data_IF_341918647746
#
_entry.id   IF_341918647746
#
_cell.length_a   1.000
_cell.length_b   1.000
_cell.length_c   1.000
_cell.angle_alpha   90.00
_cell.angle_beta   90.00
_cell.angle_gamma   90.00
#
_symmetry.space_group_name_H-M   'P 1'
#
loop_
_entity.id
_entity.type
_entity.pdbx_description
1 polymer ?
#
# COMPACT_ATOMS: atom_id res chain seq x y z
N UNK A 1 11.65 -13.14 -18.98
CA UNK A 1 11.91 -11.77 -18.10
C UNK A 1 13.17 -12.03 -16.92
N UNK A 2 12.49 -12.94 -16.05
CA UNK A 2 13.16 -13.07 -14.75
C UNK A 2 14.54 -13.41 -15.33
N UNK A 3 15.09 -14.47 -15.99
CA UNK A 3 16.69 -14.98 -16.32
C UNK A 3 17.10 -13.47 -17.02
N UNK A 4 16.40 -13.17 -18.00
CA UNK A 4 17.34 -11.80 -18.41
C UNK A 4 17.74 -10.76 -17.47
N UNK A 5 16.94 -10.73 -16.92
CA UNK A 5 16.90 -9.53 -15.75
C UNK A 5 18.06 -9.89 -14.73
N UNK A 6 17.89 -10.83 -14.55
CA UNK A 6 19.10 -11.82 -13.84
C UNK A 6 20.74 -11.39 -14.56
N UNK A 7 20.71 -11.71 -15.86
CA UNK A 7 21.94 -11.60 -16.21
C UNK A 7 22.94 -10.36 -16.13
N UNK A 8 21.76 -9.18 -16.06
CA UNK A 8 22.44 -7.51 -16.38
C UNK A 8 22.33 -7.25 -15.14
N UNK A 9 21.69 -7.45 -13.91
CA UNK A 9 21.77 -7.02 -12.69
C UNK A 9 23.80 -7.08 -12.07
N UNK A 10 23.67 -6.09 -11.68
CA UNK A 10 25.37 -6.36 -11.03
C UNK A 10 25.17 -6.18 -9.64
N UNK A 11 26.16 -7.22 -9.22
CA UNK A 11 26.34 -7.26 -7.72
C UNK A 11 27.07 -5.59 -7.00
N UNK A 12 26.30 -5.49 -5.51
CA UNK A 12 25.02 -6.58 -4.88
C UNK A 12 23.75 -6.24 -4.97
N UNK A 13 23.34 -5.81 -6.62
CA UNK A 13 21.90 -5.44 -6.35
C UNK A 13 21.09 -6.86 -6.69
N UNK A 14 19.77 -6.78 -6.54
CA UNK A 14 19.15 -7.87 -6.57
C UNK A 14 17.66 -7.60 -7.55
N UNK A 15 17.78 -8.46 -8.21
CA UNK A 15 16.30 -8.35 -8.78
C UNK A 15 15.28 -8.71 -7.89
N UNK A 16 14.36 -7.39 -7.96
CA UNK A 16 12.96 -7.26 -7.43
C UNK A 16 12.24 -6.95 -7.74
N UNK A 17 10.88 -8.10 -7.60
CA UNK A 17 9.58 -7.59 -8.19
C UNK A 17 8.23 -7.58 -6.82
N UNK A 18 7.90 -6.22 -7.05
CA UNK A 18 7.30 -5.51 -5.83
C UNK A 18 6.25 -5.43 -5.83
N UNK A 19 5.13 -6.80 -6.51
CA UNK A 19 3.48 -6.25 -6.87
C UNK A 19 3.50 -6.28 -7.90
N UNK A 20 2.10 -5.91 -8.80
CA UNK A 20 1.34 -5.93 -9.69
C UNK A 20 1.59 -7.09 -10.95
N UNK A 21 1.19 -8.22 -9.80
CA UNK A 21 1.15 -9.49 -10.83
C UNK A 21 0.23 -10.53 -10.19
N UNK A 22 -0.34 -11.81 -10.57
CA UNK A 22 -1.26 -12.38 -9.73
C UNK A 22 -0.86 -13.75 -10.76
N UNK A 23 -0.48 -15.10 -10.43
CA UNK A 23 -0.88 -16.61 -11.27
C UNK A 23 -1.87 -16.27 -11.94
N UNK A 24 -2.73 -15.97 -11.90
CA UNK A 24 -3.96 -15.98 -12.63
C UNK A 24 -3.69 -15.31 -14.21
N UNK A 25 -2.78 -14.63 -14.05
CA UNK A 25 -2.29 -14.05 -15.55
C UNK A 25 -1.46 -14.95 -16.33
N UNK A 26 -1.01 -15.68 -15.96
CA UNK A 26 0.09 -16.95 -16.48
C UNK A 26 -1.21 -18.01 -16.94
N UNK A 27 -0.65 -18.82 -18.17
CA UNK A 27 -0.72 -19.84 -18.96
C UNK A 27 -1.25 -21.16 -17.89
N UNK A 28 -0.10 -21.57 -17.48
CA UNK A 28 0.30 -22.43 -15.68
C UNK A 28 -1.02 -22.35 -15.10
N UNK A 29 -1.45 -21.30 -14.22
CA UNK A 29 -2.25 -20.64 -13.26
C UNK A 29 -1.72 -21.04 -12.26
N UNK A 30 -0.38 -20.68 -11.83
CA UNK A 30 0.58 -21.34 -10.76
C UNK A 30 1.35 -19.86 -10.47
N UNK A 31 1.56 -19.89 -9.42
CA UNK A 31 3.11 -18.93 -9.07
C UNK A 31 4.32 -20.05 -9.78
N UNK A 32 5.31 -19.11 -9.95
CA UNK A 32 7.12 -19.81 -10.05
C UNK A 32 7.48 -20.68 -8.86
N UNK A 33 8.28 -21.28 -9.18
CA UNK A 33 8.39 -22.47 -8.50
C UNK A 33 9.95 -21.66 -8.03
N UNK A 34 10.48 -22.09 -6.33
CA UNK A 34 12.00 -21.67 -5.79
C UNK A 34 13.05 -22.57 -6.82
N UNK A 35 12.64 -23.66 -7.61
CA UNK A 35 13.40 -24.68 -8.03
C UNK A 35 13.71 -23.83 -9.55
N UNK A 36 12.60 -23.59 -10.07
CA UNK A 36 12.61 -22.63 -11.71
C UNK A 36 13.38 -21.46 -11.20
N UNK A 37 12.81 -20.47 -10.26
CA UNK A 37 13.92 -19.17 -9.83
C UNK A 37 15.10 -19.61 -9.50
N UNK A 38 15.69 -20.45 -9.04
CA UNK A 38 17.07 -20.97 -8.82
C UNK A 38 18.03 -21.26 -9.51
N UNK A 39 17.03 -22.02 -10.67
CA UNK A 39 17.72 -22.45 -12.04
C UNK A 39 17.76 -21.53 -12.98
N UNK A 40 17.25 -20.70 -12.59
CA UNK A 40 17.17 -19.09 -13.92
C UNK A 40 18.21 -18.24 -13.27
N UNK A 41 18.40 -17.88 -11.94
CA UNK A 41 19.65 -17.14 -10.90
C UNK A 41 19.99 -17.91 -10.22
N UNK A 42 20.91 -18.20 -9.92
CA UNK A 42 21.47 -19.01 -8.70
C UNK A 42 22.48 -18.61 -8.36
N UNK A 43 23.32 -17.40 -8.77
CA UNK A 43 24.27 -16.27 -8.17
C UNK A 43 23.73 -14.57 -7.80
N UNK A 44 22.58 -14.47 -8.70
CA UNK A 44 22.03 -12.90 -8.56
C UNK A 44 20.55 -13.59 -7.52
N UNK A 45 20.63 -12.15 -6.50
CA UNK A 45 19.53 -12.04 -5.51
C UNK A 45 18.31 -11.87 -6.35
N UNK A 46 17.14 -12.96 -5.70
CA UNK A 46 15.81 -12.54 -6.08
C UNK A 46 15.07 -12.38 -5.06
N UNK A 47 14.32 -11.30 -5.62
CA UNK A 47 12.74 -11.27 -4.65
C UNK A 47 11.72 -10.76 -5.35
N UNK A 48 10.69 -12.20 -5.06
CA UNK A 48 9.47 -11.93 -5.79
C UNK A 48 8.49 -11.64 -4.58
N UNK A 49 7.62 -10.61 -4.95
CA UNK A 49 6.89 -10.30 -4.10
C UNK A 49 5.65 -11.04 -4.66
N UNK A 50 4.46 -11.81 -4.07
CA UNK A 50 3.62 -11.74 -4.80
C UNK A 50 2.21 -11.80 -3.37
N UNK A 51 1.80 -10.32 -4.26
CA UNK A 51 0.83 -9.81 -3.38
C UNK A 51 1.20 -8.88 -2.24
N UNK A 52 0.49 -8.75 -1.25
CA UNK A 52 0.72 -8.40 0.00
C UNK A 52 0.74 -9.97 1.47
N UNK A 53 0.47 -11.40 0.31
CA UNK A 53 0.64 -12.56 1.24
C UNK A 53 1.76 -13.08 1.51
N UNK A 54 2.83 -13.09 0.36
CA UNK A 54 3.86 -14.41 0.53
C UNK A 54 5.04 -13.37 -0.36
N UNK A 55 6.23 -14.00 -0.46
CA UNK A 55 7.51 -13.55 -1.47
C UNK A 55 8.19 -14.90 -1.49
N UNK A 56 9.11 -14.99 -2.66
CA UNK A 56 9.39 -15.66 -3.17
C UNK A 56 11.22 -15.52 -3.12
N UNK A 57 12.41 -15.87 -2.03
CA UNK A 57 13.51 -15.32 -2.45
C UNK A 57 14.56 -17.16 -2.89
N UNK A 58 14.86 -16.23 -3.26
CA UNK A 58 15.94 -17.48 -4.05
C UNK A 58 17.19 -17.76 -3.36
N UNK A 59 17.83 -18.61 -3.10
CA UNK A 59 19.05 -19.24 -2.66
C UNK A 59 20.16 -18.38 -2.42
N UNK A 60 20.25 -17.35 -2.88
CA UNK A 60 21.14 -16.30 -3.16
C UNK A 60 20.85 -14.98 -2.18
N UNK A 61 19.39 -14.79 -2.24
CA UNK A 61 18.42 -14.14 -1.32
C UNK A 61 18.53 -14.62 -0.43
N UNK A 62 18.21 -15.07 0.46
CA UNK A 62 18.34 -16.24 1.47
C UNK A 62 19.90 -15.93 2.05
N UNK A 63 20.77 -16.37 1.12
CA UNK A 63 22.31 -16.24 2.05
C UNK A 63 22.75 -14.77 2.21
N UNK A 64 21.81 -13.62 1.28
CA UNK A 64 22.72 -12.18 1.24
C UNK A 64 22.13 -11.42 2.40
N UNK A 65 20.87 -11.89 3.21
CA UNK A 65 19.99 -11.68 4.48
C UNK A 65 20.18 -12.76 5.44
N UNK A 66 20.85 -13.67 5.45
CA UNK A 66 21.06 -14.23 6.77
C UNK A 66 20.09 -15.37 7.06
N UNK A 67 19.42 -15.57 6.15
CA UNK A 67 18.18 -16.46 6.85
C UNK A 67 18.57 -17.79 6.89
N UNK A 68 18.72 -18.67 8.03
CA UNK A 68 19.03 -20.25 8.13
C UNK A 68 17.81 -20.76 8.93
N UNK A 69 18.30 -22.09 9.47
CA UNK A 69 17.76 -22.99 10.30
C UNK A 69 17.37 -22.22 11.61
N UNK A 70 18.33 -21.71 12.12
CA UNK A 70 18.38 -20.93 13.45
C UNK A 70 17.50 -19.82 13.34
N UNK A 71 17.25 -18.98 12.32
CA UNK A 71 16.11 -17.76 12.06
C UNK A 71 14.82 -18.65 12.96
N UNK A 72 14.47 -17.74 13.67
CA UNK A 72 13.02 -17.84 13.97
C UNK A 72 12.12 -17.08 13.22
N UNK A 73 10.68 -17.62 13.25
CA UNK A 73 9.56 -16.60 12.45
C UNK A 73 9.37 -15.76 12.98
N UNK A 74 9.22 -14.19 12.52
CA UNK A 74 8.81 -13.09 12.98
C UNK A 74 7.03 -13.37 13.66
N UNK A 75 6.84 -12.58 14.81
CA UNK A 75 5.44 -12.22 14.66
C UNK A 75 4.47 -12.04 13.68
N UNK A 76 3.22 -12.74 13.58
CA UNK A 76 2.56 -12.70 12.12
C UNK A 76 3.24 -13.12 10.95
N UNK A 77 4.41 -14.05 10.92
CA UNK A 77 4.79 -14.76 9.57
C UNK A 77 5.35 -15.40 9.53
N UNK A 78 5.98 -16.28 8.66
CA UNK A 78 6.24 -17.98 8.40
C UNK A 78 7.78 -17.97 7.60
N UNK A 79 8.64 -18.34 8.14
CA UNK A 79 9.65 -18.26 7.29
C UNK A 79 9.66 -20.11 6.50
N UNK A 80 9.26 -20.64 5.48
CA UNK A 80 8.93 -22.09 5.47
C UNK A 80 10.07 -22.92 5.01
N UNK A 81 10.03 -23.79 5.63
CA UNK A 81 11.12 -24.63 6.07
C UNK A 81 11.29 -25.83 4.98
N UNK A 82 12.39 -26.48 4.18
CA UNK A 82 12.26 -27.77 3.88
C UNK A 82 12.29 -28.60 5.12
N UNK A 83 12.25 -30.41 5.16
CA UNK A 83 12.34 -31.52 5.79
C UNK A 83 13.25 -31.34 7.25
N UNK A 84 14.30 -30.76 6.72
CA UNK A 84 15.37 -30.61 7.06
C UNK A 84 16.04 -29.49 7.80
N UNK A 85 14.63 -28.51 7.93
CA UNK A 85 14.74 -27.34 8.94
C UNK A 85 15.20 -26.18 7.67
N UNK A 86 15.52 -26.20 6.54
CA UNK A 86 16.54 -25.00 6.13
C UNK A 86 15.19 -24.31 5.38
N UNK A 87 15.22 -23.11 5.08
CA UNK A 87 14.77 -22.17 4.43
C UNK A 87 14.62 -22.60 3.27
N UNK A 88 13.05 -22.53 2.74
CA UNK A 88 12.91 -22.98 1.27
C UNK A 88 13.06 -21.63 0.56
N UNK A 89 12.55 -20.09 0.92
CA UNK A 89 12.93 -19.19 0.38
C UNK A 89 11.40 -18.90 0.51
N UNK A 90 10.07 -19.78 0.30
CA UNK A 90 9.08 -19.05 0.54
C UNK A 90 9.00 -18.35 1.95
N UNK A 91 8.24 -16.88 2.17
CA UNK A 91 7.90 -16.28 3.44
C UNK A 91 6.12 -16.32 3.13
N UNK A 92 5.83 -16.37 4.31
CA UNK A 92 4.24 -16.22 4.24
C UNK A 92 4.34 -15.11 5.59
N UNK A 93 3.25 -14.10 4.72
CA UNK A 93 2.49 -13.20 5.66
C UNK A 93 1.29 -13.83 6.58
N UNK A 94 1.01 -13.32 7.61
CA UNK A 94 -0.07 -13.32 8.38
C UNK A 94 -0.20 -12.84 9.92
N UNK A 95 -1.12 -11.98 9.47
CA UNK A 95 -1.90 -11.54 9.14
C UNK A 95 -1.65 -10.34 7.57
N UNK A 96 -0.36 -9.28 8.14
CA UNK A 96 0.26 -8.38 7.31
C UNK A 96 1.55 -8.40 6.73
N UNK A 97 1.94 -7.99 5.55
CA UNK A 97 3.42 -8.40 5.06
C UNK A 97 4.76 -7.43 5.52
N UNK A 98 4.45 -7.45 6.89
CA UNK A 98 5.75 -7.17 7.46
C UNK A 98 7.03 -7.62 7.39
N UNK A 99 6.57 -9.30 7.61
CA UNK A 99 7.90 -9.92 7.42
C UNK A 99 8.44 -9.75 6.04
N UNK A 100 7.87 -9.22 4.91
CA UNK A 100 8.27 -9.12 3.30
C UNK A 100 9.28 -8.17 3.21
N UNK A 101 8.35 -6.83 3.94
CA UNK A 101 8.61 -6.13 4.17
C UNK A 101 10.21 -5.86 4.51
N UNK A 102 10.24 -6.18 5.55
CA UNK A 102 11.53 -6.31 6.18
C UNK A 102 12.99 -7.58 5.43
N UNK A 103 12.37 -8.29 4.80
CA UNK A 103 13.16 -9.12 3.89
C UNK A 103 13.71 -8.05 2.59
N UNK A 104 12.82 -7.53 2.28
CA UNK A 104 12.54 -6.58 1.20
C UNK A 104 13.73 -5.40 1.59
N UNK A 105 13.60 -4.64 2.65
CA UNK A 105 14.84 -4.03 3.06
C UNK A 105 15.32 -4.19 3.65
N UNK A 106 16.43 -5.73 4.23
CA UNK A 106 17.69 -5.99 4.35
C UNK A 106 18.63 -6.19 2.54
N UNK A 107 17.46 -6.24 1.41
CA UNK A 107 18.43 -6.08 0.35
C UNK A 107 19.30 -4.79 0.43
N UNK A 108 20.32 -4.15 -0.73
CA UNK A 108 21.40 -3.70 -0.78
C UNK A 108 19.97 -2.15 -1.11
N UNK A 109 20.13 -0.97 -0.27
CA UNK A 109 19.57 0.25 -0.72
C UNK A 109 20.62 0.63 -1.55
N UNK A 110 20.12 1.70 -2.47
CA UNK A 110 20.50 2.13 -3.95
C UNK A 110 21.30 3.50 -3.18
N UNK A 111 22.09 3.97 -4.09
CA UNK A 111 23.06 5.17 -3.50
C UNK A 111 21.72 6.47 -3.63
N UNK A 112 21.86 7.81 -3.13
CA UNK A 112 21.14 8.86 -3.80
C UNK A 112 20.84 8.85 -4.89
N UNK A 113 22.26 9.31 -6.34
CA UNK A 113 21.85 9.32 -7.46
C UNK A 113 21.30 8.46 -7.94
N UNK A 114 21.44 6.92 -7.93
CA UNK A 114 20.59 5.94 -8.35
C UNK A 114 19.05 6.00 -8.12
N UNK A 115 18.47 6.51 -6.94
CA UNK A 115 17.29 6.36 -6.51
C UNK A 115 16.64 7.64 -7.05
N UNK A 116 17.55 9.18 -7.36
CA UNK A 116 16.93 10.09 -8.38
C UNK A 116 17.06 9.26 -9.77
N UNK A 117 18.26 8.37 -10.45
CA UNK A 117 17.38 8.55 -11.66
C UNK A 117 16.58 7.33 -11.84
N UNK A 118 16.42 6.30 -10.89
CA UNK A 118 15.24 5.54 -10.76
C UNK A 118 13.85 5.92 -10.88
N UNK A 119 13.84 7.30 -9.85
CA UNK A 119 12.47 7.90 -10.24
C UNK A 119 12.36 8.28 -11.36
N UNK A 120 13.23 9.20 -11.55
CA UNK A 120 13.24 9.39 -13.04
C UNK A 120 12.81 8.40 -14.43
N UNK A 121 13.14 7.52 -14.08
CA UNK A 121 12.79 5.81 -15.38
C UNK A 121 11.37 6.09 -14.94
N UNK A 122 11.11 5.69 -13.17
CA UNK A 122 9.31 5.21 -13.01
C UNK A 122 8.52 6.12 -13.73
N UNK A 123 9.22 7.43 -13.61
CA UNK A 123 7.90 8.81 -14.22
C UNK A 123 7.88 8.80 -15.79
N UNK A 124 8.68 8.23 -16.78
CA UNK A 124 9.22 8.32 -17.78
C UNK A 124 8.23 6.68 -18.39
N UNK A 125 7.97 5.92 -17.23
CA UNK A 125 7.01 5.10 -17.64
C UNK A 125 5.82 4.89 -17.21
N UNK A 126 5.38 5.61 -16.40
CA UNK A 126 3.63 6.13 -16.01
C UNK A 126 3.38 7.16 -17.20
N UNK A 127 4.61 8.16 -17.52
CA UNK A 127 4.20 8.95 -18.75
C UNK A 127 4.00 8.10 -19.88
N UNK A 128 4.43 7.17 -20.53
CA UNK A 128 4.47 5.89 -21.32
C UNK A 128 3.10 5.35 -21.27
N UNK A 129 2.62 5.54 -19.98
CA UNK A 129 0.84 4.56 -20.22
C UNK A 129 -0.10 5.95 -20.04
N UNK A 130 0.22 7.32 -20.01
CA UNK A 130 -0.86 8.56 -19.79
C UNK A 130 -0.86 8.88 -18.44
N UNK A 131 -0.25 8.34 -17.52
CA UNK A 131 0.07 8.64 -16.42
C UNK A 131 0.62 10.24 -16.26
N UNK A 132 0.00 11.47 -15.89
CA UNK A 132 0.39 12.55 -15.46
C UNK A 132 0.17 12.88 -14.02
N UNK A 133 -0.80 12.30 -13.26
CA UNK A 133 -0.13 13.02 -11.90
C UNK A 133 -0.46 11.87 -11.21
N UNK A 134 -0.48 11.75 -9.55
CA UNK A 134 0.04 10.84 -8.42
C UNK A 134 -0.70 11.41 -7.42
N UNK A 135 -1.45 10.87 -6.43
CA UNK A 135 -1.51 10.85 -4.99
C UNK A 135 -0.42 10.09 -4.55
N UNK A 136 0.73 10.44 -3.85
CA UNK A 136 1.41 9.75 -3.07
C UNK A 136 0.31 9.64 -1.17
N UNK A 137 0.12 7.51 -1.04
CA UNK A 137 -0.20 8.16 0.39
C UNK A 137 0.49 7.42 1.10
N UNK A 138 2.09 7.95 1.28
CA UNK A 138 3.01 7.61 1.73
C UNK A 138 3.00 5.98 2.19
N UNK A 139 3.80 5.85 3.46
CA UNK A 139 4.06 4.10 3.71
C UNK A 139 5.39 3.83 3.25
N UNK A 140 5.83 2.71 3.35
CA UNK A 140 7.18 1.61 2.76
C UNK A 140 8.57 2.32 3.78
N UNK A 141 7.87 2.54 4.69
CA UNK A 141 9.77 3.36 5.50
C UNK A 141 9.84 5.06 4.68
N UNK A 142 8.97 5.76 4.20
CA UNK A 142 8.98 7.00 3.92
C UNK A 142 8.83 8.05 4.96
N UNK A 143 9.98 8.00 6.08
CA UNK A 143 10.19 9.18 6.85
C UNK A 143 9.82 10.51 6.75
N UNK A 144 9.09 10.91 7.15
CA UNK A 144 9.17 12.95 6.87
C UNK A 144 9.57 13.81 8.13
N UNK A 145 10.80 14.15 7.62
CA UNK A 145 11.09 14.92 6.38
C UNK A 145 12.24 13.80 6.04
N UNK A 146 12.65 13.03 6.11
CA UNK A 146 14.02 12.75 5.84
C UNK A 146 14.11 11.92 4.42
N UNK A 147 13.09 11.40 3.91
CA UNK A 147 12.84 9.75 3.19
C UNK A 147 12.50 10.96 2.06
N UNK A 148 11.83 12.13 1.98
CA UNK A 148 11.43 13.28 0.72
C UNK A 148 12.81 13.49 -0.09
N UNK A 149 13.64 13.64 0.52
CA UNK A 149 15.12 13.61 -0.27
C UNK A 149 15.05 13.78 -2.06
N UNK A 150 14.80 12.70 -2.03
CA UNK A 150 14.74 12.38 -4.05
C UNK A 150 13.81 12.98 -4.20
N UNK A 151 12.52 12.95 -4.10
CA UNK A 151 11.07 14.02 -4.47
C UNK A 151 11.77 15.65 -4.76
N UNK A 152 11.83 15.76 -3.52
CA UNK A 152 12.89 17.14 -3.62
C UNK A 152 13.52 17.37 -4.33
N UNK A 153 14.62 16.69 -4.33
CA UNK A 153 15.83 16.99 -5.23
C UNK A 153 15.32 17.35 -6.94
N UNK A 154 14.61 16.37 -7.45
CA UNK A 154 13.60 16.39 -8.60
C UNK A 154 13.03 17.60 -8.52
N UNK A 155 11.98 17.58 -7.70
CA UNK A 155 11.30 19.20 -7.57
C UNK A 155 11.88 20.66 -8.31
N UNK A 156 12.97 20.62 -7.12
CA UNK A 156 13.85 21.75 -6.81
C UNK A 156 14.58 21.74 -8.31
N UNK A 157 15.34 20.56 -9.04
CA UNK A 157 15.93 20.72 -10.35
C UNK A 157 14.74 20.63 -11.87
N UNK A 158 13.47 21.06 -11.37
CA UNK A 158 12.86 20.98 -12.40
C UNK A 158 12.61 19.61 -12.94
N UNK A 159 13.07 18.18 -12.40
CA UNK A 159 12.67 16.98 -13.20
C UNK A 159 11.71 16.26 -13.10
N UNK A 160 10.79 16.69 -12.13
CA UNK A 160 9.12 15.72 -12.15
C UNK A 160 8.68 15.80 -13.54
N UNK A 161 8.05 14.95 -13.99
CA UNK A 161 7.25 14.60 -15.16
C UNK A 161 5.63 14.43 -14.97
N UNK A 162 5.19 14.23 -13.67
CA UNK A 162 4.15 14.31 -13.02
C UNK A 162 4.09 15.16 -11.99
N UNK A 163 2.48 15.44 -11.88
CA UNK A 163 2.26 16.00 -10.57
C UNK A 163 1.71 15.39 -9.18
N UNK A 164 2.77 15.48 -8.42
CA UNK A 164 2.87 14.60 -7.12
C UNK A 164 1.78 15.58 -6.02
N UNK A 165 1.30 14.63 -5.20
CA UNK A 165 0.44 15.18 -4.31
C UNK A 165 0.44 14.18 -2.83
N UNK A 166 1.25 14.63 -2.01
CA UNK A 166 1.67 13.38 -1.09
C UNK A 166 0.73 14.10 0.24
N UNK A 167 0.28 12.47 0.68
CA UNK A 167 -0.08 12.61 2.15
C UNK A 167 1.22 12.00 3.13
N UNK A 168 1.05 12.78 4.75
CA UNK A 168 1.92 11.94 5.58
C UNK A 168 1.85 10.68 6.20
N UNK A 169 2.24 9.78 6.64
CA UNK A 169 2.00 8.66 6.96
C UNK A 169 2.68 8.10 8.13
N UNK A 170 1.76 7.60 9.43
CA UNK A 170 2.68 7.99 10.98
C UNK A 170 3.32 5.84 10.53
N UNK A 171 4.44 6.27 11.00
CA UNK A 171 5.45 5.18 10.80
C UNK A 171 6.15 4.48 11.98
N UNK A 172 5.38 5.37 13.13
CA UNK A 172 5.66 5.05 14.40
C UNK A 172 4.94 4.45 15.49
N UNK A 173 4.17 3.25 15.39
CA UNK A 173 3.52 3.01 16.38
C UNK A 173 3.36 3.68 17.66
N UNK A 174 2.25 3.72 18.04
CA UNK A 174 2.09 4.77 20.00
C UNK A 174 2.42 6.36 20.08
N UNK A 175 3.26 6.90 18.49
CA UNK A 175 3.62 7.93 18.74
C UNK A 175 3.06 8.87 17.31
N UNK A 176 1.30 8.05 17.00
CA UNK A 176 1.02 8.57 16.41
C UNK A 176 0.72 10.40 15.72
N UNK A 177 0.21 10.71 17.19
CA UNK A 177 -0.48 11.74 17.61
C UNK A 177 0.31 13.15 17.43
N UNK A 178 1.65 12.34 18.10
CA UNK A 178 2.69 13.10 18.39
C UNK A 178 3.32 13.43 16.87
N UNK A 179 3.12 12.86 16.13
CA UNK A 179 3.63 12.53 14.59
C UNK A 179 3.28 14.04 14.02
N UNK A 180 1.74 13.76 14.13
CA UNK A 180 0.69 14.46 13.68
C UNK A 180 0.91 16.03 14.42
N UNK A 181 1.11 16.20 15.65
CA UNK A 181 0.65 17.09 15.85
C UNK A 181 2.89 18.04 15.55
N UNK A 182 3.47 17.05 15.09
CA UNK A 182 5.08 17.88 15.05
C UNK A 182 4.61 18.03 13.05
N UNK A 183 4.33 17.46 12.75
CA UNK A 183 4.03 17.62 10.79
C UNK A 183 3.15 18.87 10.64
N UNK A 184 1.87 19.11 11.53
CA UNK A 184 0.94 20.42 11.50
C UNK A 184 1.71 21.66 11.64
N UNK A 185 2.68 21.44 12.65
CA UNK A 185 3.58 22.56 13.10
C UNK A 185 4.72 22.70 11.67
N UNK A 186 4.95 21.87 11.11
CA UNK A 186 5.82 22.04 10.24
C UNK A 186 5.41 21.97 8.66
N UNK A 187 4.48 21.33 8.16
CA UNK A 187 3.92 21.73 6.88
C UNK A 187 2.48 22.32 7.09
N UNK A 188 1.55 22.59 6.00
CA UNK A 188 0.27 23.09 5.54
C UNK A 188 -0.05 22.57 4.36
N UNK A 189 -1.53 21.65 4.08
CA UNK A 189 -2.25 21.66 3.18
C UNK A 189 -1.70 22.93 1.83
N UNK A 190 -1.34 22.47 0.36
CA UNK A 190 -1.21 22.98 -0.84
C UNK A 190 0.27 23.58 -0.47
N UNK A 191 0.88 23.24 0.55
CA UNK A 191 2.40 24.21 0.71
C UNK A 191 3.26 22.96 -0.42
N UNK A 192 4.17 23.77 -0.87
CA UNK A 192 4.95 23.25 -2.23
C UNK A 192 4.83 24.48 -3.56
N UNK A 193 4.43 23.19 -4.90
CA UNK A 193 4.22 23.93 -6.33
C UNK A 193 3.35 22.88 -7.11
N UNK A 194 2.97 23.47 -8.26
CA UNK A 194 2.14 22.85 -8.76
C UNK A 194 2.04 20.94 -9.62
N UNK A 195 3.83 20.78 -9.02
CA UNK A 195 4.06 19.73 -9.69
C UNK A 195 4.28 18.53 -8.54
N UNK A 196 4.20 19.63 -7.02
CA UNK A 196 4.69 18.96 -5.78
C UNK A 196 4.74 19.77 -4.51
N UNK A 197 3.17 19.12 -4.05
CA UNK A 197 2.61 19.86 -3.03
C UNK A 197 2.25 18.55 -1.84
N UNK A 198 2.25 19.08 -0.58
CA UNK A 198 1.23 18.86 0.46
C UNK A 198 0.30 18.33 0.00
N UNK A 199 -0.69 17.81 0.61
CA UNK A 199 -1.83 16.99 0.43
C UNK A 199 -2.61 16.74 1.70
N UNK A 200 -1.86 16.23 2.85
CA UNK A 200 -2.68 16.15 4.17
C UNK A 200 -2.17 14.78 5.00
N UNK A 201 -2.90 14.05 5.60
CA UNK A 201 -2.77 13.26 6.17
C UNK A 201 -3.25 11.58 5.79
N UNK A 202 -2.52 10.48 6.01
CA UNK A 202 -2.87 9.23 5.58
C UNK A 202 -1.63 8.97 4.83
N UNK A 203 -1.96 7.36 4.25
CA UNK A 203 -2.88 6.25 4.39
C UNK A 203 -3.39 5.33 6.10
N UNK A 204 -2.48 5.79 6.35
CA UNK A 204 -1.97 5.50 8.09
C UNK A 204 -2.36 6.64 8.61
N UNK A 205 -3.09 6.15 9.84
CA UNK A 205 -3.49 7.69 10.74
C UNK A 205 -2.97 6.99 11.87
N UNK A 206 -3.84 5.73 12.83
CA UNK A 206 -3.00 5.11 13.62
C UNK A 206 -3.17 3.74 13.58
N UNK A 207 -2.39 2.92 14.18
CA UNK A 207 -1.85 1.46 13.85
C UNK A 207 -3.09 0.82 14.77
N UNK A 208 -3.91 0.92 15.39
CA UNK A 208 -4.64 0.17 16.07
C UNK A 208 -5.58 0.26 14.86
N UNK A 209 -5.95 1.35 13.80
CA UNK A 209 -7.07 1.49 12.83
C UNK A 209 -6.69 0.61 11.72
N UNK A 210 -5.46 -0.35 11.40
CA UNK A 210 -5.41 -0.90 10.75
C UNK A 210 -5.65 -2.52 10.17
N UNK A 211 -6.59 -2.32 9.29
CA UNK A 211 -7.49 -3.01 9.00
C UNK A 211 -6.66 -4.48 7.78
N UNK A 212 -5.90 -4.35 7.19
CA UNK A 212 -5.18 -4.86 6.48
C UNK A 212 -5.93 -5.99 5.23
N UNK A 213 -5.93 -6.11 3.90
CA UNK A 213 -6.41 -6.34 2.73
C UNK A 213 -5.69 -7.70 2.12
N UNK A 214 -5.55 -8.68 3.38
CA UNK A 214 -5.24 -9.99 3.17
C UNK A 214 -6.65 -10.96 2.79
N UNK A 215 -6.97 -11.28 1.57
CA UNK A 215 -8.23 -11.96 1.56
C UNK A 215 -7.88 -13.46 1.91
N UNK A 216 -6.40 -13.54 1.69
CA UNK A 216 -6.29 -15.09 2.17
C UNK A 216 -6.38 -15.47 3.89
N UNK A 217 -6.59 -14.61 4.91
CA UNK A 217 -6.68 -14.32 5.72
C UNK A 217 -7.90 -13.86 6.88
N UNK A 218 -8.41 -14.07 7.62
CA UNK A 218 -9.88 -14.21 8.70
C UNK A 218 -9.28 -12.62 8.56
N UNK A 219 -10.33 -11.74 8.37
CA UNK A 219 -10.30 -10.26 8.93
C UNK A 219 -10.22 -10.24 9.82
N UNK A 220 -8.98 -8.70 10.19
CA UNK A 220 -8.62 -8.74 11.46
C UNK A 220 -9.33 -8.11 12.16
N UNK A 221 -9.84 -8.42 13.65
CA UNK A 221 -10.39 -7.57 14.45
C UNK A 221 -9.50 -6.34 15.45
N UNK A 222 -10.00 -5.11 14.59
CA UNK A 222 -9.58 -4.24 15.61
C UNK A 222 -9.80 -3.77 16.88
N UNK A 223 -8.53 -3.49 17.59
CA UNK A 223 -8.11 -3.22 19.28
C UNK A 223 -9.59 -2.91 19.65
N UNK A 224 -9.92 -2.60 21.14
CA UNK A 224 -11.10 -1.77 21.69
C UNK A 224 -10.76 -0.22 22.13
N UNK A 225 -9.13 -0.06 22.03
CA UNK A 225 -8.76 1.71 22.09
C UNK A 225 -8.70 2.49 20.23
N UNK A 226 -9.16 1.43 18.98
CA UNK A 226 -8.96 1.98 18.23
C UNK A 226 -9.65 3.71 18.61
N UNK A 227 -11.14 3.26 18.59
CA UNK A 227 -11.61 4.65 18.24
C UNK A 227 -10.83 5.78 19.18
N UNK A 228 -10.79 5.77 20.92
CA UNK A 228 -10.13 6.93 21.17
C UNK A 228 -8.68 6.84 20.75
N UNK A 229 -7.76 6.42 19.84
CA UNK A 229 -6.74 7.06 19.54
C UNK A 229 -6.93 7.28 18.28
N UNK A 230 -7.69 6.47 17.56
CA UNK A 230 -8.47 7.73 16.23
C UNK A 230 -9.08 8.98 16.10
N UNK A 231 -9.84 8.95 17.34
CA UNK A 231 -10.81 10.30 17.68
C UNK A 231 -9.39 11.55 18.06
N UNK A 232 -8.54 10.90 18.75
CA UNK A 232 -7.51 12.06 19.28
C UNK A 232 -6.77 12.86 17.84
N UNK A 233 -6.30 11.73 16.81
CA UNK A 233 -5.83 12.51 15.22
C UNK A 233 -6.74 12.87 15.15
N UNK A 234 -7.73 12.34 14.22
CA UNK A 234 -9.21 13.06 13.67
C UNK A 234 -9.39 14.36 14.18
N UNK A 235 -9.31 14.43 15.90
CA UNK A 235 -10.20 16.12 15.92
C UNK A 235 -8.78 16.77 15.68
N UNK A 236 -7.63 16.73 16.00
CA UNK A 236 -5.83 17.54 15.93
C UNK A 236 -6.28 17.62 14.12
N UNK A 237 -6.75 16.77 13.21
CA UNK A 237 -6.58 17.06 11.65
C UNK A 237 -7.43 18.32 11.11
N UNK A 238 -8.85 17.81 11.81
CA UNK A 238 -9.84 18.76 11.37
C UNK A 238 -9.79 20.16 12.39
N UNK A 239 -9.24 20.37 13.52
CA UNK A 239 -9.00 21.70 14.29
C UNK A 239 -8.27 22.27 13.16
N UNK A 240 -7.25 22.03 12.58
CA UNK A 240 -5.98 22.79 11.67
C UNK A 240 -6.73 22.53 10.46
N UNK A 241 -7.46 21.89 9.89
CA UNK A 241 -7.75 21.50 8.40
C UNK A 241 -7.08 21.11 7.46
N UNK A 242 -6.79 19.76 8.06
CA UNK A 242 -5.91 19.36 7.54
C UNK A 242 -6.64 17.64 6.50
N UNK A 243 -6.61 17.99 4.94
CA UNK A 243 -7.45 16.82 4.58
C UNK A 243 -6.30 15.74 4.88
N UNK A 244 -7.46 14.57 4.86
CA UNK A 244 -7.15 13.13 5.83
C UNK A 244 -7.20 12.26 5.00
N UNK A 245 -6.78 11.24 4.91
CA UNK A 245 -7.08 9.38 4.12
C UNK A 245 -6.68 8.46 5.35
N UNK A 246 -7.84 7.58 4.89
CA UNK A 246 -7.63 6.20 6.22
C UNK A 246 -8.10 4.84 5.38
N UNK A 247 -7.10 4.39 5.75
CA UNK A 247 -6.86 2.95 5.25
C UNK A 247 -8.37 1.95 5.77
N UNK A 248 -9.06 1.74 5.04
CA UNK A 248 -9.98 0.87 5.40
C UNK A 248 -10.80 -0.04 4.49
N UNK A 249 -10.65 -1.32 4.86
CA UNK A 249 -10.74 -2.35 3.56
C UNK A 249 -12.63 -3.01 3.59
N UNK A 250 -12.70 -2.95 5.23
CA UNK A 250 -13.78 -3.75 6.11
C UNK A 250 -14.94 -2.84 6.39
N UNK A 251 -15.89 -3.24 5.65
CA UNK A 251 -17.39 -2.71 6.40
C UNK A 251 -17.60 -2.39 8.23
N UNK A 252 -17.22 -3.16 8.80
CA UNK A 252 -17.05 -3.60 9.96
C UNK A 252 -16.55 -2.51 11.15
N UNK A 253 -14.97 -2.47 10.15
CA UNK A 253 -13.71 -1.20 10.42
C UNK A 253 -14.18 -0.05 9.70
N UNK A 254 -15.27 0.56 8.94
CA UNK A 254 -15.34 1.82 8.23
C UNK A 254 -16.44 1.80 9.69
N UNK A 255 -17.70 0.94 9.69
CA UNK A 255 -18.55 1.64 10.56
C UNK A 255 -18.37 2.16 12.20
N UNK A 256 -17.19 1.32 12.46
CA UNK A 256 -16.43 1.97 13.85
C UNK A 256 -15.75 3.40 13.57
N UNK A 257 -15.40 3.36 12.57
CA UNK A 257 -13.94 4.96 11.86
C UNK A 257 -15.30 5.69 11.90
N UNK A 258 -16.35 5.78 11.05
CA UNK A 258 -17.65 6.17 10.80
C UNK A 258 -17.94 6.80 12.26
N UNK A 259 -18.14 6.13 13.03
CA UNK A 259 -18.54 6.60 14.73
C UNK A 259 -17.63 7.63 15.16
N UNK A 260 -16.57 7.73 14.87
CA UNK A 260 -15.80 8.38 15.14
C UNK A 260 -15.92 9.75 14.24
N UNK A 261 -15.84 9.78 12.94
CA UNK A 261 -15.71 10.96 12.21
C UNK A 261 -17.24 11.40 12.56
N UNK A 262 -18.40 10.84 12.35
CA UNK A 262 -19.48 11.23 13.04
C UNK A 262 -19.59 12.10 14.38
N UNK A 263 -18.94 11.24 15.55
CA UNK A 263 -18.50 12.14 16.55
C UNK A 263 -18.01 13.57 16.70
N UNK A 264 -16.74 13.67 16.14
CA UNK A 264 -15.92 14.71 15.80
C UNK A 264 -16.47 15.70 14.79
N UNK A 265 -17.59 15.34 13.77
CA UNK A 265 -18.27 16.30 13.00
C UNK A 265 -19.43 16.88 13.72
N UNK A 266 -19.33 15.97 14.64
CA UNK A 266 -20.91 17.05 15.59
C UNK A 266 -20.57 18.37 16.56
N UNK A 267 -18.96 18.08 16.99
CA UNK A 267 -18.62 19.41 17.70
C UNK A 267 -17.54 20.01 16.71
N UNK A 268 -16.61 19.71 15.99
CA UNK A 268 -15.84 20.47 15.11
C UNK A 268 -15.92 19.58 13.08
N UNK A 269 -17.47 20.61 12.77
CA UNK A 269 -17.79 20.21 11.60
C UNK A 269 -16.63 20.29 10.67
N UNK A 270 -16.77 19.38 9.93
CA UNK A 270 -15.85 19.01 9.15
C UNK A 270 -16.13 20.48 7.39
N UNK A 271 -17.33 20.72 7.09
CA UNK A 271 -17.75 21.59 6.46
C UNK A 271 -16.59 22.05 5.21
N UNK A 272 -16.74 20.90 4.41
CA UNK A 272 -15.76 21.21 3.32
C UNK A 272 -14.37 20.32 3.05
N UNK A 273 -14.15 19.82 4.41
CA UNK A 273 -12.51 19.51 4.63
C UNK A 273 -12.99 18.06 4.08
N UNK A 274 -11.83 17.81 3.02
CA UNK A 274 -11.97 16.81 2.32
C UNK A 274 -10.79 15.58 3.18
N UNK A 275 -12.04 14.35 2.65
CA UNK A 275 -11.17 13.85 3.37
C UNK A 275 -11.90 12.08 2.82
N UNK A 276 -10.93 10.94 2.79
CA UNK A 276 -11.41 9.51 1.72
C UNK A 276 -11.04 8.85 2.59
N UNK A 277 -11.75 7.43 2.97
CA UNK A 277 -11.13 6.11 3.22
C UNK A 277 -10.73 5.52 2.05
N UNK A 278 -9.47 4.80 1.44
CA UNK A 278 -9.07 3.54 0.70
C UNK A 278 -9.63 2.58 0.81
N UNK A 279 -9.52 2.07 -0.37
CA UNK A 279 -10.17 0.60 -0.53
C UNK A 279 -11.31 0.67 -0.73
N UNK A 280 -12.28 0.40 0.65
CA UNK A 280 -13.65 -0.22 0.59
C UNK A 280 -14.09 -1.19 0.38
N UNK A 281 -13.73 -2.10 -0.22
CA UNK A 281 -13.79 -3.45 -0.61
C UNK A 281 -15.04 -4.07 -0.04
N UNK A 282 -15.37 -3.96 1.54
CA UNK A 282 -16.49 -4.74 1.68
C UNK A 282 -17.47 -3.99 1.78
N UNK A 283 -17.52 -2.63 1.87
CA UNK A 283 -18.55 -1.31 2.06
C UNK A 283 -20.06 -1.45 2.02
N UNK A 284 -20.97 -1.60 3.12
CA UNK A 284 -22.19 -1.84 2.55
C UNK A 284 -22.37 -0.39 2.22
N UNK A 285 -23.81 -0.27 1.52
CA UNK A 285 -24.89 0.89 1.08
C UNK A 285 -25.23 1.57 2.50
N UNK A 286 -25.27 1.08 3.12
CA UNK A 286 -25.45 2.21 4.69
C UNK A 286 -24.00 2.94 4.85
N UNK A 287 -23.37 2.25 4.78
CA UNK A 287 -21.88 3.26 5.16
C UNK A 287 -21.21 4.23 4.01
N UNK A 288 -21.61 3.41 2.82
CA UNK A 288 -21.73 4.52 1.42
C UNK A 288 -22.74 5.99 1.68
N UNK A 289 -23.71 5.61 2.04
CA UNK A 289 -24.50 7.09 2.33
C UNK A 289 -24.22 7.59 3.92
N UNK A 290 -23.38 6.95 4.76
CA UNK A 290 -23.08 7.91 5.83
C UNK A 290 -21.70 8.64 5.37
N UNK A 291 -21.16 7.94 4.56
CA UNK A 291 -19.91 8.44 4.07
C UNK A 291 -20.00 9.81 3.30
N UNK A 292 -21.36 10.25 2.32
CA UNK A 292 -22.05 10.86 1.75
C UNK A 292 -22.46 12.15 2.59
N UNK A 293 -23.05 11.71 3.51
CA UNK A 293 -23.86 12.90 4.61
C UNK A 293 -22.82 13.77 5.19
N UNK A 294 -21.45 12.78 5.79
CA UNK A 294 -20.58 13.65 6.12
C UNK A 294 -19.56 14.11 4.69
N UNK A 295 -20.01 14.09 3.35
CA UNK A 295 -18.83 14.97 2.59
C UNK A 295 -17.66 14.16 2.13
N UNK A 296 -17.57 13.43 2.75
CA UNK A 296 -16.48 12.13 2.46
C UNK A 296 -16.25 11.48 1.29
N UNK A 297 -14.79 11.13 0.63
CA UNK A 297 -15.15 10.17 -0.99
C UNK A 297 -14.43 8.78 -0.65
N UNK A 298 -14.33 7.70 -1.45
CA UNK A 298 -13.96 6.66 -1.34
C UNK A 298 -12.96 6.57 -2.48
N UNK A 299 -11.59 5.91 -2.38
CA UNK A 299 -10.62 5.87 -3.06
C UNK A 299 -10.32 4.38 -3.38
N UNK A 300 -11.16 3.97 -4.67
CA UNK A 300 -10.85 2.58 -4.95
C UNK A 300 -9.88 2.14 -5.58
N UNK A 301 -9.06 1.14 -5.27
CA UNK A 301 -7.76 0.70 -6.71
C UNK A 301 -8.28 -0.58 -7.46
N UNK A 302 -7.55 -1.07 -7.88
CA UNK A 302 -7.46 -1.72 -8.87
C UNK A 302 -7.29 -2.97 -7.98
N UNK A 303 -7.10 -3.76 -6.99
CA UNK A 303 -6.89 -4.28 -5.98
C UNK A 303 -7.68 -5.92 -6.47
N UNK A 304 -8.68 -6.07 -6.84
CA UNK A 304 -9.60 -6.49 -7.44
C UNK A 304 -9.26 -7.78 -9.03
N UNK A 305 -8.65 -6.79 -9.27
CA UNK A 305 -7.48 -7.49 -10.97
C UNK A 305 -6.98 -8.40 -10.23
N UNK A 306 -6.27 -8.29 -9.51
CA UNK A 306 -5.30 -8.67 -9.13
C UNK A 306 -5.92 -9.99 -8.05
N UNK A 307 -6.51 -10.22 -6.83
CA UNK A 307 -7.84 -10.50 -6.10
C UNK A 307 -8.49 -10.92 -5.67
N UNK A 308 -9.29 -10.83 -7.01
CA UNK A 308 -10.82 -10.87 -7.35
C UNK A 308 -11.29 -12.44 -7.09
N UNK A 309 -9.98 -13.23 -7.36
CA UNK A 309 -10.64 -14.98 -7.19
C UNK A 309 -10.38 -15.46 -5.90
N UNK A 310 -9.34 -14.78 -5.01
CA UNK A 310 -9.57 -14.89 -3.55
C UNK A 310 -10.64 -14.43 -2.74
N UNK A 311 -10.55 -13.19 -3.23
CA UNK A 311 -12.24 -12.32 -2.23
C UNK A 311 -13.50 -13.67 -2.85
N UNK A 312 -13.31 -13.55 -4.27
CA UNK A 312 -14.68 -14.57 -4.19
C UNK A 312 -14.76 -15.83 -3.36
N UNK A 313 -13.30 -16.25 -3.49
CA UNK A 313 -13.11 -17.69 -2.36
C UNK A 313 -13.73 -17.47 -0.73
N UNK A 314 -12.97 -16.33 -0.45
CA UNK A 314 -13.62 -16.26 0.96
C UNK A 314 -15.19 -15.70 1.13
N UNK A 315 -15.18 -14.67 0.20
CA UNK A 315 -16.76 -13.66 0.86
C UNK A 315 -18.05 -14.64 -0.13
N UNK A 316 -17.11 -15.36 -1.28
CA UNK A 316 -18.74 -15.56 -2.35
C UNK A 316 -18.45 -14.30 -3.31
N UNK A 317 -18.96 -14.81 -4.73
CA UNK A 317 -19.27 -14.33 -6.05
C UNK A 317 -20.69 -13.45 -5.53
N UNK A 318 -21.44 -13.36 -4.75
CA UNK A 318 -21.93 -12.59 -4.70
C UNK A 318 -21.90 -11.28 -3.76
N UNK A 319 -21.10 -11.38 -2.94
CA UNK A 319 -19.80 -9.71 -2.61
C UNK A 319 -19.33 -9.49 -3.52
N UNK A 320 -18.84 -10.38 -4.60
CA UNK A 320 -17.50 -9.80 -5.35
C UNK A 320 -18.43 -8.92 -6.47
N UNK A 321 -19.50 -9.35 -6.92
CA UNK A 321 -20.66 -8.32 -7.62
C UNK A 321 -20.94 -7.35 -6.84
N UNK A 322 -21.33 -7.12 -5.47
CA UNK A 322 -21.09 -6.00 -4.96
C UNK A 322 -20.18 -4.93 -4.89
N UNK A 323 -19.44 -5.30 -4.88
CA UNK A 323 -17.76 -4.45 -4.92
C UNK A 323 -17.40 -4.11 -6.64
N UNK A 324 -17.81 -5.07 -7.53
CA UNK A 324 -17.99 -4.21 -9.21
C UNK A 324 -19.24 -3.21 -9.07
N UNK A 325 -20.26 -3.51 -8.59
CA UNK A 325 -21.43 -2.45 -8.45
C UNK A 325 -21.20 -0.91 -7.90
N UNK A 326 -19.96 -0.90 -7.07
CA UNK A 326 -19.49 0.72 -6.56
C UNK A 326 -19.11 1.19 -8.05
N UNK A 327 -18.26 0.09 -8.82
CA UNK A 327 -17.49 1.05 -10.10
C UNK A 327 -18.41 1.01 -10.76
N UNK A 328 -19.98 1.14 -11.50
CA UNK A 328 -20.91 0.50 -12.27
C UNK A 328 -21.73 1.56 -12.35
N UNK A 329 -22.52 1.86 -10.46
CA UNK A 329 -23.29 2.65 -10.54
C UNK A 329 -22.67 4.24 -9.58
N UNK A 330 -21.58 4.01 -9.62
CA UNK A 330 -20.94 5.71 -9.14
C UNK A 330 -21.00 6.54 -10.28
N UNK A 331 -22.55 7.43 -10.56
CA UNK A 331 -22.29 8.99 -11.10
C UNK A 331 -21.32 9.64 -10.87
N UNK A 332 -19.87 9.15 -10.36
CA UNK A 332 -19.24 10.30 -9.95
C UNK A 332 -18.53 10.75 -10.60
N UNK A 333 -18.73 11.97 -11.05
CA UNK A 333 -18.84 12.86 -11.98
C UNK A 333 -17.62 13.69 -11.25
N UNK A 334 -16.45 13.22 -10.76
CA UNK A 334 -15.09 13.80 -10.52
C UNK A 334 -14.37 12.66 -10.08
N UNK A 335 -13.15 12.58 -10.91
CA UNK A 335 -11.87 12.11 -10.73
C UNK A 335 -12.29 9.97 -10.16
N UNK A 336 -12.47 9.61 -11.11
CA UNK A 336 -12.34 8.02 -11.58
C UNK A 336 -11.54 7.98 -12.96
N UNK A 337 -10.40 8.07 -12.95
CA UNK A 337 -9.28 8.23 -13.83
C UNK A 337 -8.84 6.85 -13.94
N UNK A 338 -9.70 6.06 -14.14
CA UNK A 338 -8.82 4.86 -15.25
C UNK A 338 -10.10 4.38 -16.02
N UNK A 339 -9.96 4.63 -17.26
CA UNK A 339 -10.68 4.10 -18.69
C UNK A 339 -9.41 2.96 -19.02
N UNK A 340 -9.15 1.68 -18.71
CA UNK A 340 -8.64 1.22 -19.10
C UNK A 340 -9.64 -0.21 -19.54
N UNK A 341 -9.47 -0.67 -20.81
CA UNK A 341 -10.97 -1.54 -21.00
C UNK A 341 -10.92 -2.91 -20.24
N UNK A 342 -12.27 -3.58 -19.80
CA UNK A 342 -12.59 -4.82 -19.66
C UNK A 342 -13.68 -4.62 -20.89
N UNK A 343 -13.32 -4.88 -22.08
CA UNK A 343 -13.79 -5.14 -23.24
C UNK A 343 -13.45 -6.95 -23.38
N UNK A 344 -13.69 -7.72 -22.70
CA UNK A 344 -14.08 -9.13 -23.20
C UNK A 344 -14.39 -9.89 -21.58
N UNK A 345 -15.89 -9.84 -21.28
CA UNK A 345 -16.52 -10.82 -21.01
C UNK A 345 -17.86 -11.21 -21.05
N UNK A 346 -18.74 -11.14 -22.49
CA UNK A 346 -20.42 -11.37 -22.39
C UNK A 346 -20.02 -13.29 -22.85
#
# INVERSE_FOLDING_TARGET
MLKSQAQVTPSPQWVRVVGGWSEFQFAERRMPTLDEINAVSPDTPVFVLHLYDSALLNKAALRAIGYTKETPNPPGGEIQRDEHGNPTGLLIAKPNAMLLYSALAKGPKLPLEYQVNSTRQFMRELNRLGVTSAIDAGGGFQNYPEDYQVVDELAKNNQLTIRIAYNLFTQRPKQEFEDFQQWTSMVSPGDGSDFYRHNGAGEMLVFSAADFEDFLQPRPDLPENMETELEKVIRHLVEHRWPFRLHATYNESISRMLDVFEKVNKEIPFDGLHWFFDHAETISEKNIERVKALGGGLAIQHRMAFQGEYFAQRYGTKALKQNTACCQNAKCRSTCWIRYGCNSCC
#
